data_IF_453975496328
#
_entry.id   IF_453975496328
#
_cell.length_a   1.000
_cell.length_b   1.000
_cell.length_c   1.000
_cell.angle_alpha   90.00
_cell.angle_beta   90.00
_cell.angle_gamma   90.00
#
_symmetry.space_group_name_H-M   'P 1'
#
loop_
_entity.id
_entity.type
_entity.pdbx_description
1 polymer ?
#
# COMPACT_ATOMS: atom_id res chain seq x y z
N UNK A 1 -6.90 -4.46 13.55
CA UNK A 1 -6.02 -5.85 13.30
C UNK A 1 -7.15 -6.62 13.73
N UNK A 2 -8.31 -7.20 14.24
CA UNK A 2 -8.64 -8.22 14.01
C UNK A 2 -9.53 -8.02 12.40
N UNK A 3 -9.56 -6.34 11.68
CA UNK A 3 -9.37 -7.02 10.45
C UNK A 3 -8.50 -7.69 9.52
N UNK A 4 -7.96 -8.50 9.73
CA UNK A 4 -6.48 -9.33 9.08
C UNK A 4 -6.88 -10.15 10.09
N UNK A 5 -7.57 -10.39 10.27
CA UNK A 5 -7.78 -11.77 11.51
C UNK A 5 -8.04 -12.73 10.59
N UNK A 6 -8.50 -12.61 9.04
CA UNK A 6 -9.23 -13.59 7.71
C UNK A 6 -7.71 -14.04 7.12
N UNK A 7 -7.34 -13.40 6.85
CA UNK A 7 -6.17 -13.14 5.91
C UNK A 7 -4.89 -13.74 7.36
N UNK A 8 -5.08 -14.00 8.12
CA UNK A 8 -3.83 -14.17 9.67
C UNK A 8 -4.00 -15.80 9.25
N UNK A 9 -5.56 -16.14 9.42
CA UNK A 9 -6.00 -17.40 9.55
C UNK A 9 -5.59 -18.10 8.79
N UNK A 10 -5.78 -17.78 7.78
CA UNK A 10 -5.38 -18.22 6.25
C UNK A 10 -3.95 -18.33 6.25
N UNK A 11 -3.10 -17.71 6.42
CA UNK A 11 -1.46 -17.95 6.45
C UNK A 11 -1.76 -19.05 7.39
N UNK A 12 -2.19 -19.05 8.32
CA UNK A 12 -1.67 -19.69 9.70
C UNK A 12 -2.25 -21.47 9.54
N UNK A 13 -3.47 -21.14 8.95
CA UNK A 13 -3.77 -22.88 8.14
C UNK A 13 -3.02 -23.30 7.42
N UNK A 14 -2.61 -22.46 6.27
CA UNK A 14 -1.88 -23.11 5.05
C UNK A 14 -0.58 -23.50 5.57
N UNK A 15 0.16 -22.51 6.39
CA UNK A 15 1.98 -22.94 7.63
C UNK A 15 1.29 -24.03 8.04
N UNK A 16 0.65 -24.61 8.79
CA UNK A 16 0.46 -25.44 10.11
C UNK A 16 0.27 -26.90 9.24
N UNK A 17 -1.17 -26.86 8.36
CA UNK A 17 -1.75 -27.97 8.23
C UNK A 17 -2.12 -28.71 9.19
N UNK A 18 -1.77 -30.37 9.41
CA UNK A 18 -2.08 -31.38 9.89
C UNK A 18 -1.34 -30.46 11.68
N UNK A 19 -0.07 -30.43 11.50
CA UNK A 19 1.00 -29.62 12.87
C UNK A 19 2.12 -29.51 12.36
N UNK A 20 2.80 -29.06 13.20
CA UNK A 20 4.17 -28.51 13.15
C UNK A 20 4.93 -29.78 13.97
N UNK A 21 5.32 -30.64 12.58
CA UNK A 21 6.05 -32.05 13.23
C UNK A 21 7.56 -31.62 13.79
N UNK A 22 8.28 -30.93 13.34
CA UNK A 22 9.20 -30.52 13.58
C UNK A 22 9.73 -30.29 15.50
N UNK A 23 8.53 -29.20 15.58
CA UNK A 23 8.65 -28.75 17.23
C UNK A 23 8.05 -29.34 18.00
N UNK A 24 7.26 -30.44 17.35
CA UNK A 24 6.38 -31.73 18.08
C UNK A 24 7.31 -32.74 18.37
N UNK A 25 8.47 -33.03 18.01
CA UNK A 25 9.48 -34.08 17.85
C UNK A 25 10.52 -33.12 18.99
N UNK A 26 11.20 -32.08 18.51
CA UNK A 26 12.74 -31.64 19.07
C UNK A 26 12.65 -30.92 20.08
N UNK A 27 11.22 -30.18 20.71
CA UNK A 27 10.70 -29.46 21.72
C UNK A 27 10.46 -29.99 22.55
N UNK A 28 11.32 -30.03 23.68
CA UNK A 28 10.75 -31.12 25.15
C UNK A 28 9.52 -30.51 25.70
N UNK A 29 8.32 -30.97 26.33
CA UNK A 29 6.93 -30.71 26.29
C UNK A 29 7.44 -29.30 27.94
N UNK A 30 6.22 -29.04 27.50
CA UNK A 30 6.17 -27.69 29.01
C UNK A 30 7.53 -26.67 28.82
N UNK A 31 8.47 -26.75 27.62
CA UNK A 31 9.50 -25.80 27.68
C UNK A 31 8.74 -24.89 27.00
N UNK A 32 9.57 -23.89 28.06
CA UNK A 32 8.91 -22.44 27.66
C UNK A 32 10.68 -21.69 26.98
N UNK A 33 10.33 -20.67 26.07
CA UNK A 33 11.41 -19.92 25.41
C UNK A 33 10.91 -18.32 25.49
N UNK A 34 12.16 -17.87 25.46
CA UNK A 34 12.22 -16.42 24.72
C UNK A 34 12.97 -16.21 23.75
N UNK A 35 11.97 -15.13 22.46
CA UNK A 35 12.79 -15.19 21.37
C UNK A 35 12.87 -13.52 21.31
N UNK A 36 13.57 -12.88 20.02
CA UNK A 36 13.42 -11.62 19.65
C UNK A 36 13.61 -11.60 17.99
N UNK A 37 12.56 -10.83 17.47
CA UNK A 37 12.55 -10.23 16.41
C UNK A 37 13.21 -9.45 16.01
N UNK A 38 14.47 -9.65 15.51
CA UNK A 38 15.58 -8.27 15.08
C UNK A 38 15.95 -8.10 13.70
N UNK A 39 16.04 -7.02 13.28
CA UNK A 39 16.23 -6.21 11.74
C UNK A 39 17.59 -6.76 11.25
N UNK A 40 17.47 -7.38 10.13
CA UNK A 40 19.16 -7.72 9.89
C UNK A 40 19.08 -6.63 8.31
N UNK A 41 18.51 -5.87 8.08
CA UNK A 41 18.54 -4.29 7.21
C UNK A 41 18.02 -3.26 8.12
N UNK A 42 18.31 -2.38 7.44
CA UNK A 42 18.07 -0.81 7.15
C UNK A 42 16.65 -0.59 6.86
N UNK A 43 15.58 0.43 7.53
CA UNK A 43 13.91 0.45 7.02
C UNK A 43 13.17 1.36 7.46
N UNK A 44 11.88 0.91 7.49
CA UNK A 44 10.82 1.34 8.32
C UNK A 44 10.28 0.12 8.97
N UNK A 45 9.79 -0.16 9.67
CA UNK A 45 9.20 -1.01 10.33
C UNK A 45 7.37 -1.42 10.47
N UNK A 46 6.92 -1.86 9.69
CA UNK A 46 5.30 -2.00 9.73
C UNK A 46 4.96 -3.47 9.87
N UNK A 47 3.63 -3.89 10.80
CA UNK A 47 3.11 -4.78 10.56
C UNK A 47 3.31 -5.24 12.33
N UNK A 48 3.89 -4.80 13.19
CA UNK A 48 4.04 -5.19 13.93
C UNK A 48 2.89 -5.90 14.98
N UNK A 49 2.04 -4.72 15.30
CA UNK A 49 0.91 -5.47 15.80
C UNK A 49 0.12 -6.53 14.59
N UNK A 50 0.44 -6.83 13.11
CA UNK A 50 0.14 -7.60 12.64
C UNK A 50 0.74 -9.53 13.37
N UNK A 51 1.96 -9.22 13.64
CA UNK A 51 3.18 -9.87 13.82
C UNK A 51 2.06 -10.69 15.24
N UNK A 52 2.28 -9.84 16.10
CA UNK A 52 1.60 -10.02 17.70
C UNK A 52 0.27 -10.61 17.64
N UNK A 53 -0.80 -10.33 15.73
CA UNK A 53 -1.66 -11.08 16.63
C UNK A 53 -2.10 -12.45 15.65
N UNK A 54 -0.64 -13.07 15.42
CA UNK A 54 -0.09 -14.55 14.89
C UNK A 54 0.22 -14.90 15.95
N UNK A 55 1.01 -14.26 16.78
CA UNK A 55 1.07 -15.22 17.59
C UNK A 55 -0.20 -15.56 19.00
N UNK A 56 -0.86 -14.15 19.20
CA UNK A 56 -2.22 -14.30 20.01
C UNK A 56 -2.76 -15.63 19.30
N UNK A 57 -2.81 -15.84 17.90
CA UNK A 57 -3.69 -17.17 17.61
C UNK A 57 -3.10 -18.25 17.32
N UNK A 58 -2.11 -18.40 17.14
CA UNK A 58 -1.12 -19.31 17.30
C UNK A 58 -0.26 -20.13 18.39
N UNK A 59 0.03 -19.19 19.28
CA UNK A 59 0.95 -18.93 20.37
C UNK A 59 0.49 -19.04 21.39
N UNK A 60 -1.12 -19.29 21.98
CA UNK A 60 -1.89 -19.19 22.81
C UNK A 60 -1.20 -19.16 24.43
N UNK A 61 -0.76 -18.46 25.11
CA UNK A 61 -0.09 -17.91 26.70
C UNK A 61 1.05 -17.96 26.16
N UNK A 62 2.08 -16.93 24.83
CA UNK A 62 2.59 -16.44 24.54
C UNK A 62 2.61 -14.53 25.44
N UNK A 63 3.80 -14.48 25.80
CA UNK A 63 3.69 -12.92 25.68
C UNK A 63 4.45 -12.00 25.09
N UNK A 64 3.99 -11.22 24.16
CA UNK A 64 4.54 -10.66 23.17
C UNK A 64 4.94 -8.72 23.58
N UNK A 65 5.62 -8.57 23.85
CA UNK A 65 6.54 -7.17 23.96
C UNK A 65 7.12 -6.32 22.80
N UNK A 66 6.44 -5.10 22.17
CA UNK A 66 6.86 -4.37 20.77
C UNK A 66 8.19 -3.61 21.87
N UNK A 67 9.38 -3.85 20.98
CA UNK A 67 10.46 -2.78 21.25
C UNK A 67 10.86 -1.45 20.64
N UNK A 68 9.70 -1.57 19.77
CA UNK A 68 9.84 -0.24 19.17
C UNK A 68 8.22 0.30 18.59
N UNK A 69 8.02 1.21 18.23
CA UNK A 69 6.98 1.34 17.50
C UNK A 69 6.93 1.43 16.40
N UNK A 70 4.99 1.16 15.75
CA UNK A 70 5.07 0.87 14.52
C UNK A 70 5.45 2.13 13.69
N UNK A 71 5.75 2.11 12.34
CA UNK A 71 6.06 3.27 11.55
C UNK A 71 7.86 3.88 12.08
N UNK A 72 8.33 3.59 12.63
CA UNK A 72 9.68 3.44 13.08
C UNK A 72 10.61 3.18 12.22
N UNK A 73 11.84 3.86 12.11
CA UNK A 73 12.96 4.02 11.36
C UNK A 73 13.65 2.99 12.33
N UNK A 74 14.54 2.19 11.22
CA UNK A 74 14.96 0.83 11.67
C UNK A 74 16.28 0.70 11.74
N UNK A 75 17.55 0.27 12.19
CA UNK A 75 18.75 0.13 11.80
C UNK A 75 19.02 -1.56 11.89
N UNK A 76 19.78 -2.20 11.08
CA UNK A 76 20.32 -3.43 11.02
C UNK A 76 20.80 -3.90 12.56
N UNK A 77 20.08 -5.05 13.07
CA UNK A 77 20.59 -5.19 14.87
C UNK A 77 19.54 -4.75 16.04
N UNK A 78 18.34 -3.93 15.79
CA UNK A 78 17.70 -3.76 16.22
C UNK A 78 16.40 -4.53 16.80
N UNK A 79 16.30 -4.79 18.04
CA UNK A 79 15.03 -5.60 18.62
C UNK A 79 13.79 -5.00 18.04
N UNK A 80 12.94 -5.45 17.65
CA UNK A 80 11.56 -5.08 17.33
C UNK A 80 10.79 -6.04 18.17
N UNK A 81 10.51 -6.91 18.15
CA UNK A 81 9.63 -7.51 19.42
C UNK A 81 10.68 -8.62 20.03
N UNK A 82 10.05 -8.73 21.45
CA UNK A 82 10.27 -9.53 22.22
C UNK A 82 9.07 -10.92 22.89
N UNK A 83 9.46 -11.99 22.58
CA UNK A 83 8.60 -12.87 22.49
C UNK A 83 8.65 -13.97 23.76
N UNK A 84 7.62 -14.22 24.81
CA UNK A 84 8.07 -14.97 26.09
C UNK A 84 7.04 -16.06 26.32
N UNK A 85 7.38 -17.23 25.89
CA UNK A 85 6.16 -18.62 25.87
C UNK A 85 6.36 -19.57 25.60
N UNK A 86 5.42 -20.83 25.07
CA UNK A 86 5.33 -22.37 25.09
C UNK A 86 6.02 -22.56 24.03
N UNK A 87 6.64 -23.44 23.33
CA UNK A 87 7.06 -24.40 22.17
C UNK A 87 6.64 -23.56 20.77
N UNK A 88 4.96 -23.35 21.15
CA UNK A 88 3.95 -23.14 19.50
C UNK A 88 4.51 -21.62 19.15
N UNK A 89 5.11 -20.26 19.53
CA UNK A 89 6.14 -19.26 19.13
C UNK A 89 7.25 -19.94 17.82
N UNK A 90 7.65 -20.92 17.93
CA UNK A 90 8.22 -21.72 16.64
C UNK A 90 7.24 -22.16 15.73
N UNK A 91 6.10 -22.39 16.01
CA UNK A 91 4.82 -22.79 14.85
C UNK A 91 4.22 -21.29 14.39
N UNK A 92 4.43 -20.50 15.25
CA UNK A 92 3.68 -19.13 14.90
C UNK A 92 4.86 -18.45 13.79
N UNK A 93 6.14 -18.59 14.29
CA UNK A 93 7.61 -17.98 13.84
C UNK A 93 7.23 -17.45 11.93
N UNK A 94 7.51 -18.35 11.52
CA UNK A 94 7.21 -17.96 9.92
C UNK A 94 6.11 -17.41 9.58
N UNK A 95 4.92 -17.60 9.86
CA UNK A 95 4.09 -16.67 9.64
C UNK A 95 4.32 -15.12 10.06
N UNK A 96 4.47 -14.88 11.80
CA UNK A 96 4.58 -14.05 12.01
C UNK A 96 5.90 -13.38 11.28
N UNK A 97 6.88 -13.95 11.22
CA UNK A 97 7.96 -12.96 10.25
C UNK A 97 7.70 -12.39 8.89
N UNK A 98 6.91 -13.62 7.86
CA UNK A 98 6.42 -13.22 6.71
C UNK A 98 5.39 -11.87 6.78
N UNK A 99 4.72 -11.84 7.46
CA UNK A 99 4.23 -10.40 7.58
C UNK A 99 4.92 -9.31 8.00
N UNK A 100 5.40 -9.27 9.09
CA UNK A 100 6.59 -8.31 9.29
C UNK A 100 7.14 -7.74 7.86
N UNK A 101 8.16 -9.05 7.37
CA UNK A 101 8.88 -8.37 6.50
C UNK A 101 8.32 -7.78 5.21
N UNK A 102 7.32 -8.36 4.59
CA UNK A 102 6.14 -7.97 3.80
C UNK A 102 5.88 -6.58 3.87
N UNK A 103 4.93 -6.23 4.99
CA UNK A 103 4.70 -5.39 5.31
C UNK A 103 5.57 -3.84 5.48
N UNK A 104 7.14 -4.18 6.41
CA UNK A 104 8.19 -3.49 6.57
C UNK A 104 8.96 -3.05 5.26
N UNK A 105 8.89 -4.13 4.05
CA UNK A 105 9.40 -3.77 3.28
C UNK A 105 8.33 -2.73 1.96
N UNK A 106 7.33 -3.04 2.14
CA UNK A 106 5.84 -1.81 1.35
C UNK A 106 6.16 -1.05 2.13
N UNK A 107 6.12 -0.42 3.29
CA UNK A 107 6.54 0.69 3.92
C UNK A 107 7.75 1.31 3.90
N UNK A 108 8.66 0.64 4.08
CA UNK A 108 10.24 1.17 3.62
C UNK A 108 10.18 1.32 2.11
N UNK A 109 9.35 1.47 1.10
CA UNK A 109 9.27 1.51 -0.42
C UNK A 109 8.39 3.04 -0.42
N UNK A 110 7.26 2.88 0.60
CA UNK A 110 6.58 4.07 0.22
C UNK A 110 7.15 4.76 1.26
N UNK A 111 7.98 5.01 2.00
CA UNK A 111 8.72 6.16 2.09
C UNK A 111 9.78 6.45 1.76
N UNK A 112 10.87 5.37 0.70
CA UNK A 112 11.55 5.90 -0.45
C UNK A 112 11.00 7.01 -0.86
N UNK A 113 9.97 6.51 -1.67
CA UNK A 113 8.90 7.59 -2.73
C UNK A 113 8.72 8.43 -2.40
N UNK A 114 7.87 8.66 -1.26
CA UNK A 114 7.84 10.23 0.11
C UNK A 114 8.83 10.93 0.06
N UNK A 115 10.04 10.59 0.11
CA UNK A 115 10.93 11.03 0.62
C UNK A 115 11.69 11.88 -0.73
N UNK A 116 11.26 11.75 -1.85
CA UNK A 116 11.84 12.55 -3.21
C UNK A 116 11.40 13.32 -3.50
N UNK A 117 10.06 13.33 -2.93
CA UNK A 117 8.64 14.42 -3.43
C UNK A 117 9.31 16.12 -2.22
N UNK A 118 9.77 16.87 -2.88
CA UNK A 118 9.69 18.31 -2.31
C UNK A 118 8.75 19.26 -2.58
N UNK A 119 7.62 18.98 -3.76
CA UNK A 119 6.49 19.98 -3.63
C UNK A 119 5.22 19.44 -3.11
N UNK A 120 5.05 20.60 -2.01
CA UNK A 120 4.37 20.26 -0.81
C UNK A 120 2.94 20.26 -1.13
N UNK A 121 2.48 20.31 -2.22
CA UNK A 121 0.77 19.84 -2.81
C UNK A 121 0.74 18.38 -3.06
N UNK A 122 1.84 17.85 -3.49
CA UNK A 122 2.09 16.45 -3.80
C UNK A 122 2.22 15.40 -3.16
N UNK A 123 1.46 14.33 -2.98
CA UNK A 123 1.54 13.01 -2.52
C UNK A 123 1.68 11.72 -3.33
N UNK A 124 2.17 10.86 -2.51
CA UNK A 124 2.51 9.92 -3.10
C UNK A 124 1.00 8.59 -2.74
N UNK A 125 0.85 8.04 -4.02
CA UNK A 125 -0.76 7.03 -3.74
C UNK A 125 -0.56 5.77 -4.00
N UNK A 126 -0.67 4.78 -3.28
CA UNK A 126 -0.57 3.57 -3.81
C UNK A 126 -1.57 2.99 -5.01
N UNK A 127 -1.84 2.50 -5.15
CA UNK A 127 -2.66 1.39 -6.55
C UNK A 127 -3.47 0.21 -6.33
N UNK A 128 -4.43 -0.55 -7.27
CA UNK A 128 -4.99 -1.87 -6.83
C UNK A 128 -3.90 -2.79 -7.55
N UNK A 129 -2.47 -2.74 -7.84
CA UNK A 129 -1.85 -3.34 -8.45
C UNK A 129 -1.03 -3.92 -7.18
N UNK A 130 -1.53 -4.60 -6.26
CA UNK A 130 -1.29 -5.21 -5.28
C UNK A 130 -1.26 -6.75 -5.15
N UNK A 131 -0.56 -7.35 -4.47
CA UNK A 131 -0.76 -8.90 -4.22
C UNK A 131 -2.38 -9.69 -4.22
N UNK A 132 -2.71 -10.33 -4.89
CA UNK A 132 -3.69 -11.01 -4.71
C UNK A 132 -4.29 -11.48 -2.95
N UNK A 133 -5.02 -11.17 -2.46
CA UNK A 133 -5.42 -11.43 -1.19
C UNK A 133 -5.09 -10.12 -0.32
N UNK A 134 -3.83 -9.93 -0.26
CA UNK A 134 -3.19 -8.65 0.84
C UNK A 134 -3.04 -7.34 0.71
N UNK A 135 -4.40 -6.83 -0.32
CA UNK A 135 -4.53 -5.20 -0.47
C UNK A 135 -4.37 -4.69 0.90
N UNK A 136 -5.14 -4.86 1.87
CA UNK A 136 -5.63 -4.41 2.63
C UNK A 136 -4.41 -4.03 3.26
N UNK A 137 -3.19 -5.11 3.70
CA UNK A 137 -2.39 -5.59 4.28
C UNK A 137 -1.31 -4.09 3.62
N UNK A 138 -1.44 -4.41 2.67
CA UNK A 138 -0.07 -3.74 1.48
C UNK A 138 -0.69 -2.00 1.40
N UNK A 139 -2.17 -1.81 1.39
CA UNK A 139 -2.22 -0.11 1.37
C UNK A 139 -2.09 -0.22 3.08
N UNK A 140 -2.29 -0.62 3.93
CA UNK A 140 -1.78 -0.15 5.65
C UNK A 140 -0.56 -0.39 6.38
N UNK A 141 0.40 -0.91 5.43
CA UNK A 141 2.05 -0.43 4.96
C UNK A 141 2.35 1.02 4.45
N UNK A 142 1.52 1.05 3.05
CA UNK A 142 1.92 2.39 2.36
C UNK A 142 1.39 3.35 3.15
N UNK A 143 0.28 3.30 4.11
CA UNK A 143 0.19 4.59 4.92
C UNK A 143 0.83 4.99 6.22
N UNK A 144 1.95 3.39 6.36
CA UNK A 144 2.70 3.75 7.43
C UNK A 144 3.74 4.06 7.07
N UNK A 145 4.37 3.88 5.90
CA UNK A 145 5.40 4.35 5.24
C UNK A 145 5.26 6.12 4.83
N UNK A 146 4.28 6.85 4.98
CA UNK A 146 3.81 8.04 4.43
C UNK A 146 2.71 8.26 3.65
N UNK A 147 2.42 7.27 2.86
CA UNK A 147 2.10 7.32 1.64
C UNK A 147 0.26 8.07 1.85
N UNK A 148 0.04 7.93 0.76
CA UNK A 148 -1.45 7.84 0.61
C UNK A 148 -2.01 6.46 0.10
N UNK A 149 -3.78 6.02 0.48
CA UNK A 149 -4.01 5.39 -0.31
C UNK A 149 -5.38 5.66 -1.64
N UNK A 150 -4.97 5.34 -2.65
CA UNK A 150 -6.17 5.62 -3.83
C UNK A 150 -7.72 4.23 -3.22
N UNK A 151 -8.02 4.75 -4.39
CA UNK A 151 -9.08 3.60 -4.06
C UNK A 151 -9.22 2.30 -3.45
N UNK A 152 -9.82 1.93 -2.84
CA UNK A 152 -9.60 0.19 -1.94
C UNK A 152 -10.27 -0.76 -2.93
N UNK A 153 -10.97 -0.56 -3.91
CA UNK A 153 -11.72 -1.34 -5.20
C UNK A 153 -12.27 -0.22 -5.33
N UNK A 154 -12.82 -1.31 -6.77
CA UNK A 154 -14.14 -0.83 -7.51
C UNK A 154 -15.45 -0.06 -7.47
N UNK A 155 -15.30 -0.34 -5.84
CA UNK A 155 -17.00 0.24 -5.50
C UNK A 155 -16.82 1.45 -4.84
N UNK A 156 -15.62 1.95 -4.59
CA UNK A 156 -15.11 2.81 -3.49
C UNK A 156 -15.11 4.15 -4.39
N UNK A 157 -14.11 4.32 -5.51
CA UNK A 157 -14.14 5.35 -6.99
C UNK A 157 -14.89 5.37 -7.83
N UNK A 158 -15.34 5.64 -9.04
CA UNK A 158 -15.65 5.66 -10.29
C UNK A 158 -14.06 5.74 -10.93
N UNK A 159 -13.44 4.97 -11.75
CA UNK A 159 -12.39 5.59 -12.44
C UNK A 159 -12.73 5.01 -14.21
N UNK A 160 -12.59 6.40 -15.08
CA UNK A 160 -13.09 6.19 -16.22
C UNK A 160 -12.12 6.32 -17.25
N UNK A 161 -10.94 4.96 -17.56
CA UNK A 161 -10.20 4.83 -18.67
C UNK A 161 -10.25 5.00 -20.30
N UNK A 162 -9.17 4.90 -20.81
CA UNK A 162 -9.10 4.50 -22.19
C UNK A 162 -10.77 3.66 -22.94
N UNK A 163 -10.64 2.24 -22.17
CA UNK A 163 -11.63 1.56 -22.61
C UNK A 163 -12.79 1.59 -22.29
N UNK A 164 -13.34 2.45 -20.86
CA UNK A 164 -14.46 2.68 -20.84
C UNK A 164 -15.32 4.20 -21.33
N UNK A 165 -14.11 5.23 -22.37
CA UNK A 165 -14.57 6.26 -23.23
C UNK A 165 -14.44 5.80 -24.53
N UNK A 166 -14.03 4.54 -25.15
CA UNK A 166 -14.43 4.05 -26.33
C UNK A 166 -15.60 3.60 -26.15
N UNK A 167 -16.12 2.22 -25.03
CA UNK A 167 -17.26 1.82 -24.95
C UNK A 167 -18.23 2.93 -24.60
N UNK A 168 -18.29 4.62 -24.44
CA UNK A 168 -19.42 4.63 -24.14
C UNK A 168 -19.51 6.20 -25.17
N UNK A 169 -18.83 5.40 -26.63
CA UNK A 169 -19.14 6.28 -27.42
C UNK A 169 -17.78 7.27 -28.43
N UNK A 170 -17.07 7.18 -27.27
CA UNK A 170 -15.80 8.10 -27.62
C UNK A 170 -16.26 9.72 -27.24
N UNK A 171 -17.01 10.21 -27.27
CA UNK A 171 -17.74 12.00 -27.59
C UNK A 171 -18.20 12.42 -26.02
N UNK A 172 -17.29 13.32 -25.48
CA UNK A 172 -17.26 14.18 -24.43
C UNK A 172 -18.82 14.14 -23.57
N UNK A 173 -19.46 14.23 -24.86
CA UNK A 173 -21.09 14.48 -24.13
C UNK A 173 -21.58 13.25 -23.61
N UNK A 174 -21.62 12.39 -24.30
CA UNK A 174 -22.24 10.86 -23.58
C UNK A 174 -21.49 10.41 -22.72
N UNK A 175 -20.01 10.87 -22.71
CA UNK A 175 -19.45 10.92 -20.91
C UNK A 175 -20.00 12.16 -19.80
N UNK A 176 -20.50 12.89 -20.46
CA UNK A 176 -20.66 14.17 -19.65
C UNK A 176 -22.45 13.42 -19.08
N UNK A 177 -23.02 13.02 -19.89
CA UNK A 177 -24.54 12.12 -19.63
C UNK A 177 -24.01 11.11 -18.56
N UNK A 178 -23.24 10.09 -18.40
CA UNK A 178 -22.99 8.93 -17.83
C UNK A 178 -22.61 9.32 -16.62
N UNK A 179 -21.79 10.59 -16.57
CA UNK A 179 -20.96 10.75 -15.10
C UNK A 179 -21.99 11.87 -14.35
N UNK A 180 -22.93 12.27 -14.94
CA UNK A 180 -24.44 12.69 -14.67
C UNK A 180 -25.67 12.03 -14.17
N UNK A 181 -25.44 10.65 -14.72
CA UNK A 181 -26.21 9.42 -14.37
C UNK A 181 -25.80 8.81 -12.84
N UNK A 182 -24.43 8.81 -13.02
CA UNK A 182 -23.71 8.18 -12.13
C UNK A 182 -23.90 9.43 -9.93
N UNK A 183 -23.84 10.49 -10.53
CA UNK A 183 -23.27 11.32 -9.68
C UNK A 183 -25.40 11.40 -9.23
N UNK A 184 -26.45 11.20 -9.89
CA UNK A 184 -27.69 11.04 -9.26
C UNK A 184 -27.57 9.96 -8.40
N UNK A 185 -27.29 8.58 -9.03
CA UNK A 185 -27.56 7.10 -8.60
C UNK A 185 -26.48 6.88 -7.24
N UNK A 186 -25.15 7.28 -7.24
CA UNK A 186 -24.28 7.57 -6.06
C UNK A 186 -23.82 8.50 -6.04
N UNK A 187 -24.52 9.83 -5.12
CA UNK A 187 -24.32 10.31 -4.65
C UNK A 187 -22.83 10.67 -3.43
N UNK A 188 -21.92 11.70 -3.89
CA UNK A 188 -20.63 11.61 -2.80
C UNK A 188 -19.77 10.64 -3.38
N UNK A 189 -20.11 9.81 -4.79
CA UNK A 189 -18.65 8.89 -5.59
C UNK A 189 -18.06 9.81 -6.13
N UNK A 190 -16.61 10.09 -5.65
CA UNK A 190 -15.89 10.64 -6.84
C UNK A 190 -15.87 9.87 -8.10
N UNK A 191 -15.32 10.84 -9.27
CA UNK A 191 -14.89 10.71 -10.64
C UNK A 191 -13.56 10.80 -10.84
N UNK A 192 -12.91 9.82 -11.25
CA UNK A 192 -11.88 10.13 -11.84
C UNK A 192 -11.48 9.88 -13.36
N UNK A 193 -11.18 10.55 -14.00
CA UNK A 193 -10.97 10.35 -15.60
C UNK A 193 -9.62 10.28 -16.31
N UNK A 194 -9.20 9.13 -16.83
CA UNK A 194 -7.89 8.97 -17.38
C UNK A 194 -7.70 9.99 -18.73
N UNK A 195 -6.65 10.80 -19.10
CA UNK A 195 -6.17 11.50 -20.01
C UNK A 195 -4.75 11.25 -20.69
N UNK A 196 -4.89 11.32 -21.66
CA UNK A 196 -3.74 10.22 -22.44
C UNK A 196 -2.65 11.74 -23.57
N UNK A 197 -3.44 12.79 -23.67
CA UNK A 197 -3.12 13.76 -24.31
C UNK A 197 -3.81 15.16 -24.25
N UNK A 198 -3.34 15.75 -24.57
CA UNK A 198 -3.67 17.34 -24.21
C UNK A 198 -5.03 17.54 -24.75
N UNK A 199 -4.86 16.70 -25.68
CA UNK A 199 -6.29 17.18 -26.41
C UNK A 199 -7.48 16.33 -25.89
N UNK A 200 -7.60 15.34 -25.10
CA UNK A 200 -8.19 14.38 -23.80
C UNK A 200 -8.13 15.45 -23.06
N UNK A 201 -7.23 16.15 -22.39
CA UNK A 201 -7.58 16.96 -21.06
C UNK A 201 -8.19 18.41 -21.36
N UNK A 202 -8.18 18.81 -22.31
CA UNK A 202 -9.05 19.80 -22.78
C UNK A 202 -10.59 19.62 -22.97
N UNK A 203 -10.49 18.13 -23.56
CA UNK A 203 -11.83 17.97 -23.89
C UNK A 203 -13.04 17.20 -22.07
N UNK A 204 -11.79 16.85 -21.73
CA UNK A 204 -12.33 16.30 -20.01
C UNK A 204 -12.25 17.05 -19.39
N UNK A 205 -12.02 18.10 -19.11
CA UNK A 205 -11.81 19.74 -17.84
C UNK A 205 -13.10 19.92 -17.74
N UNK A 206 -13.87 20.18 -19.01
CA UNK A 206 -15.80 21.01 -18.58
C UNK A 206 -16.77 19.25 -17.97
N UNK A 207 -16.02 18.59 -17.90
CA UNK A 207 -17.25 17.03 -17.85
C UNK A 207 -17.07 17.00 -15.74
N UNK A 208 -16.37 18.04 -15.29
CA UNK A 208 -16.20 18.12 -13.84
C UNK A 208 -15.95 17.02 -13.17
N UNK A 209 -15.11 16.22 -13.77
CA UNK A 209 -14.22 14.63 -12.81
C UNK A 209 -13.75 15.38 -11.59
N UNK A 210 -13.75 14.77 -10.47
CA UNK A 210 -12.85 15.25 -9.28
C UNK A 210 -11.58 15.00 -9.16
N UNK A 211 -10.94 14.42 -9.92
CA UNK A 211 -9.70 13.96 -10.74
C UNK A 211 -9.40 13.84 -12.15
N UNK A 212 -8.19 14.66 -12.30
CA UNK A 212 -8.10 13.81 -13.76
C UNK A 212 -6.39 13.64 -13.75
N UNK A 213 -6.17 12.08 -14.50
CA UNK A 213 -5.12 11.45 -14.20
C UNK A 213 -4.11 11.74 -15.55
N UNK A 214 -2.78 11.93 -15.57
CA UNK A 214 -2.25 12.66 -16.81
C UNK A 214 -1.58 11.39 -16.91
N UNK A 215 -1.95 10.19 -18.03
CA UNK A 215 -1.92 8.73 -18.15
C UNK A 215 -0.19 8.86 -19.15
N UNK A 216 0.82 8.27 -18.80
CA UNK A 216 1.82 8.04 -19.74
C UNK A 216 2.16 8.98 -20.62
N UNK A 217 1.75 10.65 -20.21
CA UNK A 217 2.26 11.79 -20.97
C UNK A 217 4.10 12.20 -20.73
N UNK A 218 4.33 12.33 -21.83
CA UNK A 218 5.41 13.42 -21.83
C UNK A 218 5.50 14.23 -20.74
N UNK A 219 6.60 14.75 -20.52
CA UNK A 219 6.61 16.03 -19.52
C UNK A 219 6.69 17.34 -19.89
N UNK A 220 6.56 17.77 -21.46
CA UNK A 220 6.18 18.75 -21.47
C UNK A 220 4.44 19.10 -21.83
N UNK A 221 4.34 17.41 -22.02
CA UNK A 221 2.76 17.54 -22.30
C UNK A 221 1.84 17.76 -20.71
N UNK A 222 2.52 16.92 -19.92
CA UNK A 222 1.70 17.26 -18.33
C UNK A 222 2.01 18.53 -17.89
N UNK A 223 3.12 19.39 -18.34
CA UNK A 223 3.40 20.80 -18.22
C UNK A 223 1.88 21.62 -18.48
N UNK A 224 2.12 21.62 -19.82
CA UNK A 224 0.51 21.81 -20.28
C UNK A 224 -0.63 22.00 -20.13
N UNK A 225 -0.79 20.41 -19.73
CA UNK A 225 -2.07 19.93 -19.14
C UNK A 225 -2.12 20.66 -17.78
N UNK A 226 -1.28 20.57 -16.77
CA UNK A 226 -1.07 21.31 -15.24
C UNK A 226 -1.82 22.69 -15.65
N UNK A 227 -1.31 23.30 -16.27
CA UNK A 227 -1.58 24.67 -16.63
C UNK A 227 -2.74 24.68 -16.99
N UNK A 228 -3.02 24.01 -18.19
CA UNK A 228 -4.43 24.52 -18.83
C UNK A 228 -5.58 23.91 -17.38
N UNK A 229 -5.35 23.40 -16.18
CA UNK A 229 -6.24 22.67 -15.42
C UNK A 229 -6.67 23.44 -14.77
N UNK A 230 -5.47 24.12 -13.68
CA UNK A 230 -5.30 25.50 -13.43
C UNK A 230 -5.70 26.48 -13.29
N UNK A 231 -5.58 26.74 -14.75
CA UNK A 231 -6.46 28.18 -15.52
C UNK A 231 -7.67 27.91 -15.79
N UNK A 232 -8.51 26.55 -15.28
CA UNK A 232 -9.81 26.68 -16.03
C UNK A 232 -10.86 27.43 -14.62
N UNK A 233 -11.70 27.90 -15.58
CA UNK A 233 -12.94 29.02 -14.90
C UNK A 233 -13.93 28.18 -14.23
N UNK A 234 -13.43 26.86 -14.72
CA UNK A 234 -14.53 25.87 -13.51
C UNK A 234 -14.44 25.09 -12.38
N UNK A 235 -15.15 23.88 -12.12
CA UNK A 235 -14.25 23.46 -11.09
C UNK A 235 -12.99 22.81 -11.10
N UNK A 236 -11.96 22.53 -10.43
CA UNK A 236 -11.10 22.37 -10.81
C UNK A 236 -10.84 20.86 -10.14
N UNK A 237 -10.47 19.92 -11.18
CA UNK A 237 -9.91 19.02 -10.50
C UNK A 237 -8.49 18.95 -9.57
N UNK A 238 -8.80 17.58 -8.68
CA UNK A 238 -7.15 16.94 -8.51
C UNK A 238 -6.26 16.30 -9.61
N UNK A 239 -5.07 16.47 -9.62
CA UNK A 239 -4.68 16.49 -10.72
C UNK A 239 -3.42 15.00 -10.19
N UNK A 240 -3.42 14.12 -10.94
CA UNK A 240 -2.80 12.75 -10.60
C UNK A 240 -1.94 12.37 -11.90
N UNK A 241 -0.71 12.41 -11.70
CA UNK A 241 0.30 11.55 -12.64
C UNK A 241 0.41 10.17 -12.41
N UNK A 242 0.28 9.45 -13.22
CA UNK A 242 0.33 7.97 -13.43
C UNK A 242 1.09 7.35 -14.82
N UNK A 243 1.37 6.23 -14.54
CA UNK A 243 2.46 5.14 -15.75
C UNK A 243 3.61 5.38 -15.40
N UNK A 244 4.04 4.13 -15.19
CA UNK A 244 5.43 4.14 -15.08
C UNK A 244 6.61 4.57 -14.28
N UNK A 245 6.02 5.14 -12.92
CA UNK A 245 6.94 6.00 -12.18
C UNK A 245 7.59 5.07 -11.64
N UNK A 246 8.85 5.51 -11.56
CA UNK A 246 10.21 4.99 -10.66
C UNK A 246 10.60 6.26 -9.76
N UNK A 247 11.24 6.10 -9.06
CA UNK A 247 11.81 7.09 -8.05
C UNK A 247 12.52 8.37 -8.59
N UNK A 248 13.42 8.15 -9.76
CA UNK A 248 13.55 9.29 -10.53
C UNK A 248 12.89 10.73 -11.19
N UNK A 249 11.66 9.28 -11.60
CA UNK A 249 10.49 10.21 -12.54
C UNK A 249 9.46 10.73 -11.18
N UNK A 250 9.46 10.22 -10.00
CA UNK A 250 8.36 10.54 -9.11
C UNK A 250 9.09 12.30 -8.45
N UNK A 251 10.76 12.01 -8.04
CA UNK A 251 11.19 13.47 -8.24
C UNK A 251 11.05 14.43 -8.78
N UNK A 252 11.30 13.82 -10.66
CA UNK A 252 10.91 14.87 -11.37
C UNK A 252 9.62 15.96 -12.21
N UNK A 253 8.78 14.68 -11.97
CA UNK A 253 7.30 15.04 -12.44
C UNK A 253 6.67 16.00 -10.94
N UNK A 254 6.83 15.71 -9.80
CA UNK A 254 6.48 16.68 -8.01
C UNK A 254 7.24 17.56 -8.51
N UNK A 255 7.97 18.26 -9.44
CA UNK A 255 8.43 19.56 -9.84
C UNK A 255 7.12 20.36 -10.71
N UNK A 256 6.30 19.62 -11.41
CA UNK A 256 5.17 20.08 -12.21
C UNK A 256 3.95 20.50 -10.63
N UNK A 257 4.30 20.02 -9.54
CA UNK A 257 3.24 20.37 -9.02
C UNK A 257 1.76 19.58 -9.20
N UNK A 258 1.81 18.39 -9.04
CA UNK A 258 0.44 17.71 -9.09
C UNK A 258 -0.34 17.69 -7.96
N UNK A 259 -1.30 17.10 -7.86
CA UNK A 259 -1.95 16.35 -6.53
C UNK A 259 -1.09 15.63 -6.11
N UNK A 260 -1.06 14.46 -6.79
CA UNK A 260 -1.03 12.88 -6.65
C UNK A 260 -0.09 12.51 -7.91
N UNK A 261 0.82 11.53 -6.86
CA UNK A 261 1.40 10.78 -8.05
C UNK A 261 1.38 9.24 -7.19
N UNK A 262 0.53 8.08 -8.14
CA UNK A 262 0.55 7.28 -8.09
C UNK A 262 1.25 6.11 -9.01
N UNK A 263 1.93 5.25 -7.54
CA UNK A 263 3.01 4.68 -8.04
C UNK A 263 2.33 2.68 -7.68
N UNK A 264 1.95 1.68 -8.94
CA UNK A 264 1.90 0.74 -8.39
C UNK A 264 3.29 -0.13 -8.05
N UNK A 265 4.20 -0.07 -8.20
CA UNK A 265 5.75 -0.80 -7.93
C UNK A 265 5.76 -0.73 -6.73
N UNK A 266 4.95 0.30 -5.39
CA UNK A 266 5.21 0.59 -4.14
C UNK A 266 4.51 -0.72 -3.43
N UNK A 267 3.04 -1.49 -3.87
CA UNK A 267 2.62 -2.79 -3.45
C UNK A 267 3.28 -3.56 -4.36
N UNK A 268 3.54 -3.56 -5.55
CA UNK A 268 3.59 -5.05 -6.29
C UNK A 268 4.91 -5.43 -6.59
N UNK A 269 5.75 -4.26 -6.36
CA UNK A 269 7.27 -4.90 -6.19
C UNK A 269 8.27 -4.51 -5.18
N UNK A 270 7.68 -4.46 -3.64
CA UNK A 270 8.12 -4.57 -2.63
C UNK A 270 9.09 -5.55 -2.27
N UNK A 271 10.51 -5.49 -1.86
CA UNK A 271 11.45 -6.65 -1.19
C UNK A 271 10.70 -6.40 0.10
N UNK A 272 10.67 -7.94 0.66
CA UNK A 272 10.56 -7.62 2.09
C UNK A 272 11.81 -7.10 2.72
N UNK A 273 11.60 -6.75 3.76
CA UNK A 273 12.97 -6.55 4.94
C UNK A 273 12.91 -7.23 5.61
N UNK A 274 14.79 -7.90 5.27
CA UNK A 274 14.77 -8.78 5.88
C UNK A 274 14.93 -8.92 7.65
N UNK A 275 14.18 -9.59 8.08
CA UNK A 275 14.21 -9.75 9.79
C UNK A 275 14.41 -11.51 10.35
N UNK A 276 14.81 -11.00 11.30
CA UNK A 276 15.10 -12.86 11.90
C UNK A 276 14.21 -13.09 13.45
N UNK A 277 14.34 -13.83 13.40
CA UNK A 277 13.59 -14.61 15.30
C UNK A 277 14.86 -15.24 15.83
N UNK A 278 15.87 -14.68 16.86
CA UNK A 278 16.46 -15.87 17.28
C UNK A 278 15.91 -15.66 18.90
N UNK A 279 16.16 -17.57 19.17
CA UNK A 279 15.93 -17.98 20.45
C UNK A 279 16.93 -17.65 21.25
N UNK A 280 16.93 -16.87 22.72
CA UNK A 280 18.24 -17.45 23.30
C UNK A 280 17.67 -18.12 24.54
N UNK A 281 18.41 -18.89 24.44
CA UNK A 281 18.92 -19.99 25.74
C UNK A 281 19.30 -18.75 27.11
N UNK A 282 17.97 -18.99 28.01
CA UNK A 282 19.30 -18.84 29.25
C UNK A 282 20.44 -20.10 29.99
#
# INVERSE_FOLDING_TARGET
>A
MREFDSIIKAALKEDIGTGDVTTRFFVPLGRRFYGEMRAKDNGLVCGLEVAKRVFQLAAKGSKVKLAVKEGARIKKGAVLMKIEGPASILTAERTALNFLQHMSGVATRAALFASVIKHPRTRIYDTRKTLPGLRAIEKYAVACGGGRNHRLGLYDMAMIKDNHVALAGGLPAKLAERMAAMRRTKPGLKIEIEAQSLAQVKAFLPLGADVLMLDNMDFAAMKKAIALARAFKGRQPEIEISGGVDLAKAAHYSKLGPDRISVGSITSGARPLDISFEVQTK
#
